data_IF_676283862480
#
_entry.id   IF_676283862480
#
_cell.length_a   1.000
_cell.length_b   1.000
_cell.length_c   1.000
_cell.angle_alpha   90.00
_cell.angle_beta   90.00
_cell.angle_gamma   90.00
#
_symmetry.space_group_name_H-M   'P 1'
#
loop_
_entity.id
_entity.type
_entity.pdbx_description
1 polymer ?
#
# COMPACT_ATOMS: atom_id res chain seq x y z
N UNK A 1 -12.99 -7.42 -10.79
CA UNK A 1 -11.77 -6.31 -10.80
C UNK A 1 -11.01 -6.74 -9.97
N UNK A 2 -9.92 -6.64 -9.86
CA UNK A 2 -8.74 -6.94 -9.36
C UNK A 2 -8.23 -5.63 -8.66
N UNK A 3 -7.72 -5.49 -7.24
CA UNK A 3 -7.39 -4.19 -6.78
C UNK A 3 -5.71 -4.48 -6.69
N UNK A 4 -4.54 -3.47 -6.75
CA UNK A 4 -3.36 -3.15 -6.47
C UNK A 4 -2.94 -2.37 -5.73
N UNK A 5 -2.42 -2.51 -4.71
CA UNK A 5 -1.93 -1.67 -3.92
C UNK A 5 -0.85 -1.74 -3.56
N UNK A 6 -0.30 -0.66 -4.01
CA UNK A 6 1.30 0.28 -4.06
C UNK A 6 2.12 0.79 -2.88
N UNK A 7 2.84 0.96 -2.17
CA UNK A 7 3.72 1.95 -1.40
C UNK A 7 4.35 2.77 -2.72
N UNK A 8 3.75 4.20 -2.66
CA UNK A 8 4.18 5.16 -2.90
C UNK A 8 5.41 6.15 -3.53
N UNK A 9 6.39 5.36 -2.09
CA UNK A 9 7.26 6.20 -1.54
C UNK A 9 8.18 5.05 -1.16
N UNK A 10 9.19 5.75 -1.03
CA UNK A 10 10.34 4.77 -0.54
C UNK A 10 10.24 3.75 0.45
N UNK A 11 9.79 5.07 1.29
CA UNK A 11 9.52 5.00 3.34
C UNK A 11 8.21 4.32 3.27
N UNK A 12 7.43 4.44 2.69
CA UNK A 12 6.09 3.55 1.71
C UNK A 12 6.08 1.68 1.81
N UNK A 13 6.78 1.67 0.84
CA UNK A 13 7.06 0.56 0.43
C UNK A 13 8.04 -0.49 1.05
N UNK A 14 8.39 0.77 2.44
CA UNK A 14 9.21 -0.62 3.75
C UNK A 14 8.33 -1.40 4.68
N UNK A 15 7.06 -0.46 4.96
CA UNK A 15 6.07 -1.26 5.69
C UNK A 15 5.35 -2.10 5.11
N UNK A 16 5.22 -3.50 6.41
CA UNK A 16 4.45 -4.39 5.75
C UNK A 16 2.90 -4.21 5.64
N UNK A 17 2.44 -4.88 5.05
CA UNK A 17 0.78 -4.90 4.88
C UNK A 17 0.18 -5.05 5.68
N UNK A 18 -1.05 -4.48 6.28
CA UNK A 18 -2.05 -5.39 7.21
C UNK A 18 -2.78 -5.86 5.85
N UNK A 19 -3.67 -6.84 6.05
CA UNK A 19 -4.54 -7.28 5.29
C UNK A 19 -5.72 -8.03 6.07
N UNK A 20 -7.33 -7.34 5.88
CA UNK A 20 -8.52 -7.78 6.29
C UNK A 20 -9.15 -8.37 5.22
N UNK A 21 -9.34 -9.39 4.91
CA UNK A 21 -10.40 -10.15 3.82
C UNK A 21 -12.07 -10.34 4.22
N UNK A 22 -12.09 -10.32 5.24
CA UNK A 22 -13.05 -10.64 6.17
C UNK A 22 -14.18 -9.59 6.13
N UNK A 23 -15.29 -9.49 6.96
CA UNK A 23 -16.66 -8.56 7.51
C UNK A 23 -16.28 -7.27 7.61
N UNK A 24 -15.11 -6.57 7.56
CA UNK A 24 -14.64 -5.25 7.37
C UNK A 24 -13.24 -5.27 5.95
N UNK A 25 -13.59 -5.37 4.89
CA UNK A 25 -12.07 -5.30 4.31
C UNK A 25 -11.70 -4.53 4.43
N UNK A 26 -9.73 -4.57 4.81
CA UNK A 26 -9.40 -3.61 4.35
C UNK A 26 -7.63 -3.66 4.49
N UNK A 27 -7.31 -2.99 3.38
CA UNK A 27 -5.48 -3.14 2.92
C UNK A 27 -4.76 -1.88 3.62
N UNK A 28 -3.92 -1.71 3.80
CA UNK A 28 -2.38 -0.71 4.38
C UNK A 28 -1.34 -0.96 4.62
N UNK A 29 -0.71 0.48 5.01
CA UNK A 29 0.54 0.29 5.51
C UNK A 29 0.50 -0.35 6.90
N UNK A 30 0.88 -1.33 7.15
CA UNK A 30 1.14 -1.84 8.91
C UNK A 30 2.31 -1.26 9.85
N UNK A 31 1.30 0.42 10.23
CA UNK A 31 2.60 0.89 11.08
C UNK A 31 2.54 0.52 12.50
N UNK A 32 3.68 0.47 13.07
CA UNK A 32 3.85 0.40 14.35
C UNK A 32 3.83 -1.47 14.13
N UNK A 33 4.01 -2.33 13.22
CA UNK A 33 3.88 -4.02 13.39
C UNK A 33 4.83 -4.58 14.31
N UNK A 34 6.06 -4.04 14.33
CA UNK A 34 6.92 -5.07 15.10
C UNK A 34 7.53 -3.94 16.29
N UNK A 35 7.74 -2.62 16.26
CA UNK A 35 8.33 -1.27 17.60
C UNK A 35 7.37 -0.95 17.14
N UNK A 36 7.13 0.41 18.42
CA UNK A 36 6.29 1.44 18.67
C UNK A 36 6.69 2.59 17.59
N UNK A 37 6.07 3.38 16.74
CA UNK A 37 6.34 4.37 16.15
C UNK A 37 6.27 5.62 16.76
N UNK A 38 7.47 6.66 17.01
CA UNK A 38 7.30 7.54 17.85
C UNK A 38 6.64 8.60 16.85
N UNK A 39 6.04 9.61 17.32
CA UNK A 39 5.37 10.52 16.21
C UNK A 39 5.80 11.85 17.58
N UNK A 40 6.68 12.43 17.73
CA UNK A 40 6.84 13.71 18.36
C UNK A 40 5.78 14.86 18.34
N UNK A 41 5.62 15.99 19.38
CA UNK A 41 4.45 16.65 19.29
C UNK A 41 4.98 17.73 17.87
N UNK A 42 4.16 18.20 17.33
CA UNK A 42 3.94 18.80 16.09
C UNK A 42 5.00 18.12 14.66
N UNK A 43 4.88 16.47 14.64
CA UNK A 43 5.33 15.72 13.68
C UNK A 43 4.34 15.47 12.96
N UNK A 44 4.34 14.82 11.96
CA UNK A 44 4.04 13.91 11.15
C UNK A 44 4.75 12.48 10.64
N UNK A 45 3.56 11.94 10.13
CA UNK A 45 4.38 10.16 9.89
C UNK A 45 3.40 10.56 8.62
N UNK A 46 3.84 10.47 7.62
CA UNK A 46 2.71 10.20 5.85
C UNK A 46 3.21 8.74 5.60
N UNK A 47 1.94 8.36 4.83
CA UNK A 47 2.32 7.31 4.08
C UNK A 47 1.22 7.60 2.87
N UNK A 48 2.16 7.63 1.22
CA UNK A 48 1.56 7.52 0.24
C UNK A 48 1.09 6.29 -0.71
N UNK A 49 -0.26 5.38 -0.46
CA UNK A 49 -0.41 4.18 -1.15
C UNK A 49 -0.90 5.03 -2.57
N UNK A 50 -0.42 4.04 -3.46
CA UNK A 50 -1.62 4.24 -4.74
C UNK A 50 -1.92 2.86 -4.66
N UNK A 51 -3.25 2.89 -5.60
CA UNK A 51 -4.37 1.69 -5.79
C UNK A 51 -4.90 1.84 -6.90
N UNK A 52 -4.07 1.04 -7.95
CA UNK A 52 -5.19 0.79 -9.41
C UNK A 52 -6.22 -0.55 -8.84
N UNK A 53 -7.51 0.15 -10.16
CA UNK A 53 -8.56 -0.82 -10.00
C UNK A 53 -8.24 -1.03 -11.48
N UNK A 54 -8.67 -2.49 -11.69
CA UNK A 54 -8.39 -3.49 -12.56
C UNK A 54 -9.65 -3.84 -13.08
N UNK A 55 -9.99 -4.33 -14.35
CA UNK A 55 -11.42 -5.24 -14.54
C UNK A 55 -10.71 -6.62 -14.75
N UNK A 56 -11.44 -7.48 -14.74
CA UNK A 56 -10.83 -8.85 -14.73
C UNK A 56 -10.25 -8.98 -13.81
N UNK A 57 -9.52 -10.72 -13.75
CA UNK A 57 -8.20 -11.25 -13.11
C UNK A 57 -6.76 -10.98 -13.99
N UNK A 58 -5.97 -10.52 -12.77
CA UNK A 58 -4.93 -9.56 -13.46
C UNK A 58 -3.67 -10.72 -13.17
N UNK A 59 -3.02 -10.59 -14.48
CA UNK A 59 -1.72 -11.94 -13.96
C UNK A 59 -0.75 -10.82 -13.29
N UNK A 60 0.39 -11.87 -12.37
CA UNK A 60 1.20 -10.86 -11.94
C UNK A 60 2.48 -10.04 -12.40
N UNK A 61 2.67 -9.98 -13.59
CA UNK A 61 2.97 -9.15 -14.60
C UNK A 61 2.69 -8.08 -14.68
N UNK A 62 1.70 -8.02 -15.19
CA UNK A 62 0.89 -7.29 -15.49
C UNK A 62 0.55 -5.96 -14.02
N UNK A 63 -0.06 -7.24 -13.28
CA UNK A 63 0.08 -6.19 -11.77
C UNK A 63 1.59 -5.41 -11.64
N UNK A 64 2.25 -6.48 -11.26
CA UNK A 64 3.82 -5.03 -11.84
C UNK A 64 3.82 -4.28 -12.71
N UNK A 65 3.55 -4.35 -14.18
CA UNK A 65 3.62 -3.15 -15.01
C UNK A 65 2.80 -2.14 -14.31
N UNK A 66 1.48 -2.40 -14.11
CA UNK A 66 0.57 -0.96 -13.12
C UNK A 66 0.86 -0.35 -12.34
N UNK A 67 1.58 -1.25 -11.40
CA UNK A 67 2.10 -0.47 -10.34
C UNK A 67 3.28 0.33 -10.99
N UNK A 68 4.28 -0.24 -11.64
CA UNK A 68 5.48 0.59 -12.33
C UNK A 68 5.25 2.05 -12.65
N UNK A 69 4.01 1.78 -13.57
CA UNK A 69 3.31 2.87 -14.04
C UNK A 69 2.67 3.58 -12.74
N UNK A 70 1.57 3.72 -12.25
CA UNK A 70 1.20 4.45 -11.27
C UNK A 70 2.07 5.12 -10.57
N UNK A 71 3.67 4.24 -9.67
CA UNK A 71 4.07 4.98 -9.00
C UNK A 71 4.61 6.17 -9.44
N UNK A 72 5.17 5.91 -10.94
CA UNK A 72 6.16 6.74 -11.83
C UNK A 72 5.27 8.42 -12.51
N UNK A 73 4.29 7.98 -11.79
CA UNK A 73 3.52 9.42 -12.55
C UNK A 73 3.03 10.34 -10.92
#
# INVERSE_FOLDING_TARGET
WTLVFAGATEQTRRDPWFVRAGEYPGVGSSLAHDSRLPIPPGETVVRRIVTVVADGRLPRLEAAALVRKAVSQ
#
